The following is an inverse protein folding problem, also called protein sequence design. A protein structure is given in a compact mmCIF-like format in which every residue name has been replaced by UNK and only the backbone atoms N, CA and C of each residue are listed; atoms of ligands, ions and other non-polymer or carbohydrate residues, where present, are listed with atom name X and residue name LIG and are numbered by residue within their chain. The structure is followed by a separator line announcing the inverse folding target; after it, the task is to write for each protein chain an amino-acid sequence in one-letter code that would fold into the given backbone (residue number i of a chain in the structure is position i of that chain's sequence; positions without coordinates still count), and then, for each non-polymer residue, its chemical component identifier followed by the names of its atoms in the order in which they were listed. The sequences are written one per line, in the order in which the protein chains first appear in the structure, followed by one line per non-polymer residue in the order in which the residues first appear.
data_IF_030235822015
#
_entry.id   IF_030235822015
#
_cell.length_a   1.000
_cell.length_b   1.000
_cell.length_c   1.000
_cell.angle_alpha   90.00
_cell.angle_beta   90.00
_cell.angle_gamma   90.00
#
_symmetry.space_group_name_H-M   'P 1'
#
loop_
_entity.id
_entity.type
_entity.pdbx_description
1 polymer ?
#
# COMPACT_ATOMS: atom_id res chain seq x y z
N UNK A 1 -28.13 17.64 -16.61
CA UNK A 1 -28.54 17.14 -18.48
C UNK A 1 -27.72 16.40 -19.30
N UNK A 2 -26.61 16.26 -18.60
CA UNK A 2 -25.45 15.77 -19.74
C UNK A 2 -24.69 14.44 -19.46
N UNK A 3 -24.66 14.07 -18.38
CA UNK A 3 -23.86 12.43 -17.50
C UNK A 3 -25.30 11.31 -17.99
N UNK A 4 -26.23 11.85 -17.55
CA UNK A 4 -27.08 10.40 -17.46
C UNK A 4 -27.36 9.16 -18.39
N UNK A 5 -26.89 9.69 -19.94
CA UNK A 5 -26.47 9.08 -21.19
C UNK A 5 -24.74 8.24 -20.99
N UNK A 6 -23.95 8.88 -20.11
CA UNK A 6 -22.83 8.55 -19.59
C UNK A 6 -23.10 6.80 -18.84
N UNK A 7 -23.75 7.21 -17.87
CA UNK A 7 -24.11 6.31 -16.81
C UNK A 7 -24.11 5.19 -17.49
N UNK A 8 -25.86 5.05 -18.31
CA UNK A 8 -26.43 3.93 -18.90
C UNK A 8 -25.11 3.47 -20.01
N UNK A 9 -24.61 4.40 -20.84
CA UNK A 9 -23.61 3.32 -21.45
C UNK A 9 -22.21 2.72 -20.31
N UNK A 10 -22.14 3.14 -19.32
CA UNK A 10 -21.33 2.61 -18.64
C UNK A 10 -21.77 1.21 -17.91
N UNK A 11 -22.70 1.58 -17.41
CA UNK A 11 -23.56 -0.20 -17.22
C UNK A 11 -23.74 -0.83 -17.87
N UNK A 12 -23.83 -0.56 -19.40
CA UNK A 12 -23.97 -1.77 -20.24
C UNK A 12 -22.31 -2.11 -20.99
N UNK A 13 -21.67 -0.81 -20.80
CA UNK A 13 -20.39 -1.94 -21.01
C UNK A 13 -19.73 -2.75 -19.85
N UNK A 14 -20.16 -2.24 -18.57
CA UNK A 14 -19.37 -2.88 -17.21
C UNK A 14 -20.00 -4.53 -17.62
N UNK A 15 -21.25 -4.71 -17.57
CA UNK A 15 -22.27 -5.83 -18.14
C UNK A 15 -21.92 -6.35 -18.82
N UNK A 16 -21.52 -5.78 -20.07
CA UNK A 16 -20.62 -6.84 -20.83
C UNK A 16 -19.75 -7.31 -20.53
N UNK A 17 -18.56 -6.38 -20.21
CA UNK A 17 -17.27 -7.20 -19.45
C UNK A 17 -17.16 -8.35 -18.92
N UNK A 18 -18.18 -8.16 -18.01
CA UNK A 18 -18.71 -9.05 -16.79
C UNK A 18 -19.03 -10.50 -17.31
N UNK A 19 -19.70 -10.14 -18.30
CA UNK A 19 -20.18 -11.72 -18.90
C UNK A 19 -19.45 -12.15 -20.21
N UNK A 20 -19.16 -11.04 -21.06
CA UNK A 20 -17.86 -11.71 -22.35
C UNK A 20 -16.75 -11.82 -22.45
N UNK A 21 -16.22 -11.15 -21.30
CA UNK A 21 -14.39 -10.99 -21.35
C UNK A 21 -13.77 -12.43 -20.77
N UNK A 22 -14.60 -13.54 -20.34
CA UNK A 22 -13.50 -14.72 -19.93
C UNK A 22 -13.30 -14.85 -18.96
N UNK A 23 -12.98 -13.62 -17.86
CA UNK A 23 -12.28 -13.40 -17.32
C UNK A 23 -13.50 -13.52 -16.04
N UNK A 24 -12.30 -13.81 -14.37
CA UNK A 24 -13.09 -14.72 -13.35
C UNK A 24 -12.18 -14.11 -12.26
N UNK A 25 -13.28 -13.59 -11.49
CA UNK A 25 -12.89 -13.21 -10.18
C UNK A 25 -11.91 -14.50 -9.32
N UNK A 26 -10.56 -14.19 -9.07
CA UNK A 26 -10.42 -15.64 -7.62
C UNK A 26 -11.06 -15.94 -6.38
N UNK A 27 -10.96 -16.92 -6.17
CA UNK A 27 -11.49 -17.06 -4.85
C UNK A 27 -11.00 -16.72 -3.37
N UNK A 28 -9.03 -17.01 -4.13
CA UNK A 28 -8.17 -16.20 -3.14
C UNK A 28 -8.27 -15.16 -3.51
N UNK A 29 -8.36 -14.21 -3.04
CA UNK A 29 -7.93 -12.79 -2.78
C UNK A 29 -6.83 -12.24 -3.39
N UNK A 30 -5.18 -12.60 -2.42
CA UNK A 30 -3.95 -12.80 -3.03
C UNK A 30 -3.81 -13.21 -4.15
N UNK A 31 -4.48 -14.26 -4.68
CA UNK A 31 -4.14 -14.67 -6.11
C UNK A 31 -4.33 -14.17 -7.25
N UNK A 32 -4.89 -12.65 -6.98
CA UNK A 32 -5.02 -11.49 -8.11
C UNK A 32 -3.64 -10.72 -8.10
N UNK A 33 -2.83 -11.18 -7.26
CA UNK A 33 -1.35 -10.92 -7.04
C UNK A 33 -0.24 -11.82 -6.69
N UNK A 34 -0.37 -13.16 -7.23
CA UNK A 34 0.61 -14.29 -7.13
C UNK A 34 0.66 -13.83 -8.48
N UNK A 35 2.72 -14.26 -8.51
CA UNK A 35 3.56 -14.19 -9.63
C UNK A 35 3.06 -15.75 -10.68
N UNK A 36 2.94 -16.55 -9.62
CA UNK A 36 2.76 -17.91 -10.38
C UNK A 36 1.35 -17.77 -11.56
N UNK A 37 0.75 -16.81 -11.21
CA UNK A 37 -0.79 -16.23 -11.67
C UNK A 37 -0.39 -15.07 -12.68
N UNK A 38 0.31 -14.74 -13.32
CA UNK A 38 0.89 -13.56 -14.06
C UNK A 38 0.82 -13.69 -15.32
N UNK A 39 1.06 -14.55 -15.78
CA UNK A 39 0.96 -15.06 -17.26
C UNK A 39 -0.59 -15.03 -17.91
N UNK A 40 -1.11 -15.63 -16.46
CA UNK A 40 -2.65 -16.31 -16.60
C UNK A 40 -3.64 -15.95 -16.14
N UNK A 41 -3.74 -14.77 -15.83
CA UNK A 41 -4.10 -14.08 -14.72
C UNK A 41 -5.85 -13.80 -14.86
N UNK A 42 -6.39 -14.44 -14.13
CA UNK A 42 -8.37 -14.84 -14.83
C UNK A 42 -8.77 -13.41 -14.38
N UNK A 43 -8.35 -12.44 -13.31
CA UNK A 43 -9.16 -11.24 -13.24
C UNK A 43 -8.50 -9.63 -13.91
N UNK A 44 -7.43 -10.25 -14.74
CA UNK A 44 -6.34 -8.99 -15.58
C UNK A 44 -7.05 -8.71 -16.68
N UNK A 45 -8.07 -7.59 -16.86
CA UNK A 45 -8.42 -7.08 -18.37
C UNK A 45 -7.68 -6.81 -18.88
N UNK A 46 -6.76 -5.78 -18.56
CA UNK A 46 -5.79 -5.11 -19.03
C UNK A 46 -4.29 -4.80 -18.24
N UNK A 47 -3.38 -5.49 -18.78
CA UNK A 47 -2.56 -4.84 -17.98
C UNK A 47 -0.95 -4.74 -18.71
N UNK A 48 0.52 -3.95 -18.02
CA UNK A 48 1.37 -3.90 -18.62
C UNK A 48 2.05 -4.44 -18.31
N UNK A 49 3.19 -5.54 -19.28
CA UNK A 49 4.28 -6.17 -19.28
C UNK A 49 5.67 -5.69 -19.42
N UNK A 50 6.21 -6.08 -18.14
CA UNK A 50 7.29 -5.00 -18.68
C UNK A 50 8.34 -5.82 -19.04
N UNK A 51 8.70 -5.53 -20.21
CA UNK A 51 9.94 -6.53 -20.68
C UNK A 51 11.45 -6.42 -20.36
N UNK A 52 12.07 -7.69 -20.60
CA UNK A 52 13.26 -7.94 -20.16
C UNK A 52 14.72 -7.18 -20.48
N UNK A 53 13.98 -6.40 -21.52
CA UNK A 53 15.17 -5.07 -21.87
C UNK A 53 14.30 -3.35 -21.86
N UNK A 54 14.61 -2.75 -20.73
CA UNK A 54 14.68 -1.45 -20.53
C UNK A 54 16.10 -0.89 -20.97
N UNK A 55 16.01 -0.20 -21.73
CA UNK A 55 18.16 0.54 -21.99
C UNK A 55 17.82 1.87 -21.15
N UNK A 56 19.18 1.96 -20.17
CA UNK A 56 19.86 2.81 -19.14
C UNK A 56 19.70 4.31 -19.55
N UNK A 57 19.16 4.76 -20.86
CA UNK A 57 19.70 6.07 -21.32
C UNK A 57 18.44 6.43 -21.03
N UNK A 58 17.73 7.02 -20.66
CA UNK A 58 16.47 8.02 -20.97
C UNK A 58 15.04 7.99 -20.83
N UNK A 59 14.51 6.80 -19.90
CA UNK A 59 13.42 5.54 -19.27
C UNK A 59 13.26 5.84 -18.11
N UNK A 60 13.69 6.87 -17.56
CA UNK A 60 13.50 6.83 -15.95
C UNK A 60 11.86 8.14 -15.88
N UNK A 61 10.90 7.24 -15.96
CA UNK A 61 9.84 8.45 -15.56
C UNK A 61 9.41 9.26 -14.50
N UNK A 62 9.81 9.15 -13.34
CA UNK A 62 9.85 9.91 -12.29
C UNK A 62 10.41 11.14 -11.96
N UNK A 63 9.20 12.15 -12.13
CA UNK A 63 9.42 13.49 -11.97
C UNK A 63 10.58 13.66 -10.53
N UNK A 64 11.55 14.66 -10.56
CA UNK A 64 11.91 15.28 -9.42
C UNK A 64 10.98 15.79 -8.66
N UNK A 65 10.88 15.68 -7.29
CA UNK A 65 10.20 15.92 -5.90
C UNK A 65 11.50 17.23 -5.58
N UNK A 66 10.76 18.84 -5.11
CA UNK A 66 11.23 19.53 -4.62
C UNK A 66 10.76 19.60 -3.19
N UNK A 67 11.88 19.58 -2.98
CA UNK A 67 11.51 19.50 -1.05
C UNK A 67 12.66 20.62 -0.89
N UNK A 68 12.62 21.48 0.49
CA UNK A 68 13.68 21.87 1.37
C UNK A 68 13.96 21.43 2.50
N UNK A 69 15.08 21.22 3.21
CA UNK A 69 15.35 21.12 4.20
C UNK A 69 14.92 22.08 5.34
N UNK A 70 15.25 21.74 6.53
CA UNK A 70 15.39 23.25 7.60
C UNK A 70 16.23 24.06 7.61
N UNK A 71 17.10 23.69 6.86
CA UNK A 71 17.92 25.05 6.46
C UNK A 71 17.88 25.76 5.06
N UNK A 72 16.51 25.38 4.89
CA UNK A 72 16.25 25.77 3.35
C UNK A 72 16.41 25.25 2.03
N UNK A 73 18.34 24.60 1.81
CA UNK A 73 17.98 23.66 0.92
C UNK A 73 17.45 22.60 0.54
N UNK A 74 17.37 22.54 -1.10
CA UNK A 74 16.84 21.70 -2.26
C UNK A 74 17.57 20.27 -1.48
N UNK A 75 16.45 19.27 -1.56
CA UNK A 75 16.06 18.31 -1.47
C UNK A 75 16.45 17.46 -2.34
N UNK A 76 17.34 16.90 -3.44
CA UNK A 76 17.35 16.13 -4.26
C UNK A 76 16.66 14.53 -3.45
N UNK A 77 15.48 14.22 -3.03
CA UNK A 77 15.31 12.82 -2.67
C UNK A 77 15.24 11.61 -3.82
N UNK A 78 14.73 11.93 -5.49
CA UNK A 78 14.42 11.36 -5.85
C UNK A 78 15.66 10.84 -7.07
N UNK A 79 16.22 10.40 -7.13
CA UNK A 79 17.52 9.50 -7.88
C UNK A 79 16.98 8.17 -7.67
N UNK A 80 16.57 7.32 -9.01
CA UNK A 80 16.19 6.15 -9.35
C UNK A 80 15.30 5.60 -8.97
N UNK A 81 14.47 5.14 -10.25
CA UNK A 81 13.67 4.37 -10.85
C UNK A 81 14.82 3.49 -11.63
N UNK A 82 15.74 3.35 -11.22
CA UNK A 82 16.51 2.17 -11.90
C UNK A 82 16.51 0.50 -11.23
N UNK A 83 16.34 -0.37 -12.08
CA UNK A 83 15.90 -1.85 -12.09
C UNK A 83 17.19 -2.61 -10.79
N UNK A 84 18.07 -2.36 -10.84
CA UNK A 84 19.39 -2.07 -9.94
C UNK A 84 20.22 -1.64 -9.72
N UNK A 85 20.64 -0.79 -9.85
CA UNK A 85 21.86 0.04 -9.68
C UNK A 85 21.56 0.43 -11.25
N UNK A 86 22.99 1.30 -11.41
CA UNK A 86 23.12 1.68 -12.93
C UNK A 86 23.50 0.93 -14.06
N UNK A 87 23.24 -0.59 -13.74
CA UNK A 87 24.10 -1.51 -15.19
C UNK A 87 22.76 -2.87 -15.76
N UNK A 88 21.65 -2.46 -15.49
CA UNK A 88 20.68 -3.89 -15.96
C UNK A 88 19.35 -3.00 -16.19
N UNK A 89 18.77 -4.20 -17.30
CA UNK A 89 17.29 -3.08 -17.91
C UNK A 89 16.27 -3.88 -17.64
N UNK A 90 14.76 -3.33 -17.57
CA UNK A 90 13.41 -3.44 -17.10
C UNK A 90 12.71 -4.18 -15.66
N UNK A 91 11.80 -3.96 -15.54
CA UNK A 91 10.66 -4.70 -14.70
C UNK A 91 10.02 -3.29 -13.44
N UNK A 92 9.42 -3.43 -12.90
CA UNK A 92 8.27 -2.70 -12.31
C UNK A 92 8.66 -2.42 -10.69
N UNK A 93 8.68 -1.27 -10.42
CA UNK A 93 8.68 -0.16 -8.95
C UNK A 93 7.66 -0.66 -7.90
N UNK A 94 6.72 -1.21 -8.31
CA UNK A 94 5.66 -1.40 -7.21
C UNK A 94 6.21 -1.39 -5.75
N UNK A 95 7.28 -2.65 -5.79
CA UNK A 95 7.34 -3.31 -4.19
C UNK A 95 8.25 -1.66 -2.98
N UNK A 96 8.82 -1.35 -4.10
CA UNK A 96 9.91 -0.20 -3.84
C UNK A 96 8.82 1.02 -3.60
N UNK A 97 7.46 1.64 -3.63
CA UNK A 97 6.68 2.04 -3.72
C UNK A 97 5.94 2.08 -2.06
N UNK A 98 5.59 0.36 -1.97
CA UNK A 98 4.72 0.14 -1.20
C UNK A 98 5.00 -0.74 0.21
N UNK A 99 6.18 -1.91 0.07
CA UNK A 99 6.84 -2.63 0.80
C UNK A 99 7.86 -2.80 1.25
N UNK A 100 8.13 -2.12 2.15
CA UNK A 100 9.71 -1.17 2.85
C UNK A 100 9.94 -2.36 4.32
N UNK A 101 11.12 -2.89 4.68
CA UNK A 101 11.39 -3.26 5.92
C UNK A 101 12.71 -2.22 6.25
N UNK A 102 13.08 -1.89 5.45
CA UNK A 102 14.55 -0.86 5.56
C UNK A 102 14.13 0.57 6.60
N UNK A 103 13.26 0.93 6.56
CA UNK A 103 12.96 1.59 7.77
C UNK A 103 12.05 1.06 9.12
N UNK A 104 12.10 -0.10 9.53
CA UNK A 104 11.93 -1.05 10.54
C UNK A 104 12.94 -1.38 11.35
N UNK A 105 14.37 -0.67 10.68
CA UNK A 105 15.43 -1.04 11.21
C UNK A 105 15.94 -0.65 12.54
N UNK A 106 14.81 -0.40 13.55
CA UNK A 106 15.34 -0.06 14.76
C UNK A 106 16.54 -0.43 15.30
N UNK A 107 16.88 -0.52 16.18
CA UNK A 107 18.35 -1.57 17.03
C UNK A 107 17.60 -2.11 18.10
N UNK A 108 16.41 -1.72 18.29
CA UNK A 108 15.62 -2.81 19.22
C UNK A 108 15.90 -4.15 19.06
N UNK A 109 15.39 -4.73 18.17
CA UNK A 109 15.03 -5.97 17.42
C UNK A 109 16.72 -6.59 16.86
N UNK A 110 17.17 -6.38 16.59
CA UNK A 110 19.21 -6.47 16.38
C UNK A 110 19.98 -5.11 15.78
N UNK A 111 21.47 -5.50 16.06
CA UNK A 111 22.26 -4.46 16.03
C UNK A 111 22.08 -3.86 14.15
N UNK A 112 22.69 -3.02 14.17
CA UNK A 112 22.92 -2.05 12.92
C UNK A 112 24.06 -2.80 11.71
N UNK A 113 23.92 -3.86 10.88
CA UNK A 113 24.69 -4.35 9.97
C UNK A 113 25.84 -5.37 10.09
N UNK A 114 25.75 -5.81 11.23
CA UNK A 114 26.97 -7.35 11.43
C UNK A 114 25.91 -8.87 11.85
N UNK A 115 26.62 -9.88 12.09
CA UNK A 115 25.69 -11.15 11.25
C UNK A 115 25.09 -11.75 12.05
N UNK A 116 25.97 -11.26 13.65
CA UNK A 116 25.65 -12.32 14.68
C UNK A 116 24.35 -11.71 15.78
N UNK A 117 23.55 -10.80 15.46
CA UNK A 117 22.93 -9.94 16.34
C UNK A 117 21.58 -9.78 15.90
N UNK A 118 20.85 -10.30 14.49
CA UNK A 118 20.07 -9.28 13.78
C UNK A 118 19.08 -10.48 14.05
N UNK A 119 17.92 -9.68 13.62
CA UNK A 119 16.79 -10.92 13.20
C UNK A 119 16.47 -10.43 11.97
N UNK A 120 16.79 -9.35 11.30
CA UNK A 120 16.17 -8.92 9.34
C UNK A 120 17.84 -8.54 9.23
N UNK A 121 18.29 -9.00 7.63
CA UNK A 121 19.01 -8.48 6.78
C UNK A 121 18.92 -7.95 5.84
N UNK A 122 19.57 -7.34 4.52
CA UNK A 122 18.78 -7.07 3.17
C UNK A 122 19.62 -8.23 2.81
N UNK A 123 19.29 -9.39 1.74
CA UNK A 123 20.02 -10.26 0.87
C UNK A 123 20.12 -9.69 -0.71
N UNK A 124 21.39 -9.00 -0.48
CA UNK A 124 21.57 -8.27 -2.02
C UNK A 124 22.42 -9.36 -2.88
N UNK A 125 22.32 -10.77 -2.50
CA UNK A 125 23.71 -11.81 -3.09
C UNK A 125 23.23 -12.76 -2.72
N UNK A 126 22.42 -13.99 -3.57
CA UNK A 126 22.68 -15.35 -2.99
C UNK A 126 23.43 -15.85 -3.74
N UNK A 127 24.22 -15.92 -5.27
CA UNK A 127 24.57 -16.68 -5.97
C UNK A 127 26.23 -16.22 -5.68
N UNK A 128 26.76 -15.41 -5.09
CA UNK A 128 28.26 -15.00 -4.75
C UNK A 128 28.26 -15.85 -3.56
N UNK A 129 30.01 -15.77 -3.58
CA UNK A 129 30.85 -16.22 -2.18
C UNK A 129 30.64 -15.08 -0.49
N UNK A 130 30.54 -14.61 -1.70
CA UNK A 130 30.19 -13.30 0.23
C UNK A 130 28.88 -13.43 0.66
N UNK A 131 28.18 -14.00 0.20
CA UNK A 131 26.24 -14.28 0.86
C UNK A 131 26.17 -13.92 2.84
N UNK A 132 24.93 -13.32 2.08
CA UNK A 132 24.32 -12.53 3.06
C UNK A 132 23.05 -12.45 3.01
N UNK A 133 22.48 -14.30 2.63
CA UNK A 133 21.48 -14.57 2.27
C UNK A 133 21.14 -15.56 3.61
N UNK A 134 21.82 -15.40 4.74
CA UNK A 134 21.49 -16.04 5.76
C UNK A 134 22.08 -15.36 6.96
N UNK A 135 21.11 -15.73 8.39
CA UNK A 135 22.06 -15.01 9.69
C UNK A 135 22.41 -15.94 10.33
N UNK A 136 23.35 -15.72 11.53
CA UNK A 136 23.17 -16.54 12.54
C UNK A 136 22.56 -17.07 13.60
N UNK A 137 22.15 -18.20 13.63
CA UNK A 137 21.08 -18.21 14.98
C UNK A 137 21.86 -18.29 16.45
N UNK A 138 21.56 -17.22 17.14
CA UNK A 138 22.35 -17.18 18.35
C UNK A 138 21.74 -18.60 19.11
N UNK A 139 20.93 -18.99 19.29
CA UNK A 139 20.07 -20.36 19.63
C UNK A 139 21.34 -21.37 19.48
N UNK A 140 21.50 -21.69 18.08
CA UNK A 140 21.85 -23.05 17.84
C UNK A 140 23.28 -22.60 17.18
N UNK A 141 23.79 -21.97 16.54
CA UNK A 141 24.91 -21.04 16.05
C UNK A 141 25.34 -21.62 14.90
N UNK A 142 24.03 -21.96 13.91
CA UNK A 142 23.78 -23.00 12.50
C UNK A 142 23.42 -21.26 11.82
N UNK A 143 23.24 -21.68 10.64
CA UNK A 143 23.21 -20.76 9.10
C UNK A 143 21.70 -20.71 8.96
N UNK A 144 20.76 -19.76 9.38
CA UNK A 144 19.65 -19.70 9.15
C UNK A 144 19.18 -19.02 7.61
N UNK A 145 19.39 -19.70 6.69
CA UNK A 145 18.85 -18.97 5.69
C UNK A 145 17.41 -18.38 5.45
N UNK A 146 17.39 -17.16 4.92
CA UNK A 146 16.27 -15.99 5.39
C UNK A 146 15.63 -15.70 4.27
N UNK A 147 16.59 -15.19 2.46
CA UNK A 147 15.95 -15.09 1.86
C UNK A 147 14.28 -15.59 1.58
N UNK A 148 13.93 -16.91 1.56
CA UNK A 148 13.23 -17.92 1.13
C UNK A 148 11.90 -17.84 1.92
N UNK A 149 12.31 -17.18 3.13
CA UNK A 149 11.65 -17.42 4.48
C UNK A 149 11.08 -16.14 5.43
N UNK A 150 11.40 -15.26 5.22
CA UNK A 150 11.57 -14.38 6.36
C UNK A 150 10.65 -13.00 5.52
N UNK A 151 10.31 -12.38 6.41
CA UNK A 151 9.41 -11.13 5.68
C UNK A 151 10.54 -10.18 5.04
N UNK A 152 10.20 -9.78 3.58
CA UNK A 152 11.17 -9.42 2.55
C UNK A 152 11.86 -7.96 3.35
N UNK A 153 13.13 -7.95 3.02
CA UNK A 153 13.56 -6.92 3.43
C UNK A 153 14.56 -6.15 2.76
N UNK A 154 13.87 -5.06 2.32
CA UNK A 154 14.43 -3.89 0.63
C UNK A 154 14.52 -2.51 1.49
N UNK A 155 15.33 -1.81 0.36
CA UNK A 155 15.10 -0.38 0.11
C UNK A 155 13.97 0.66 -0.17
N UNK A 156 13.42 0.78 0.36
CA UNK A 156 11.92 1.51 -0.42
C UNK A 156 12.25 2.97 -0.74
N UNK A 157 11.72 3.16 -1.68
CA UNK A 157 12.49 4.81 -2.72
C UNK A 157 11.60 5.51 -2.73
N UNK A 158 9.80 5.38 -2.06
CA UNK A 158 9.32 6.25 -1.63
C UNK A 158 8.26 5.64 -0.32
N UNK A 159 8.26 6.32 1.04
CA UNK A 159 7.33 5.92 1.85
C UNK A 159 6.23 6.01 1.82
N UNK A 160 5.49 4.99 1.51
CA UNK A 160 3.93 4.77 1.51
C UNK A 160 3.55 4.70 2.48
N UNK A 161 3.51 5.58 3.84
CA UNK A 161 2.85 5.37 4.98
C UNK A 161 0.81 5.18 4.17
N UNK A 162 0.07 3.75 4.85
CA UNK A 162 -1.14 4.26 4.71
C UNK A 162 -1.70 5.78 5.13
N UNK A 163 -2.85 5.64 5.33
CA UNK A 163 -3.44 7.04 6.09
C UNK A 163 -4.10 6.04 6.95
N UNK A 164 -4.27 6.71 7.89
CA UNK A 164 -5.16 6.11 9.40
C UNK A 164 -6.17 5.92 8.93
N UNK A 165 -7.04 6.61 8.01
CA UNK A 165 -8.19 6.12 7.32
C UNK A 165 -8.94 4.69 6.67
N UNK A 166 -7.69 4.23 5.78
CA UNK A 166 -7.79 3.46 5.17
C UNK A 166 -7.36 2.02 5.94
N UNK A 167 -5.92 2.60 6.59
CA UNK A 167 -6.17 1.15 7.72
C UNK A 167 -7.26 1.12 8.31
N UNK A 168 -8.04 2.05 9.02
CA UNK A 168 -9.12 1.62 9.53
C UNK A 168 -10.27 1.18 8.72
N UNK A 169 -10.29 1.60 7.35
CA UNK A 169 -10.98 1.37 6.45
C UNK A 169 -11.26 -0.36 6.17
N UNK A 170 -9.92 -0.76 6.36
CA UNK A 170 -9.11 -2.36 5.81
C UNK A 170 -9.95 -2.91 7.40
N UNK A 171 -9.66 -2.40 8.33
CA UNK A 171 -9.74 -3.58 9.42
C UNK A 171 -11.20 -3.51 9.83
N UNK A 172 -11.98 -2.61 9.73
CA UNK A 172 -13.18 -2.69 9.66
C UNK A 172 -14.35 -4.35 9.26
N UNK A 173 -13.19 -4.90 8.20
CA UNK A 173 -13.87 -6.04 7.25
C UNK A 173 -12.75 -7.11 7.82
N UNK A 174 -11.52 -7.36 8.75
CA UNK A 174 -10.27 -7.69 8.70
C UNK A 174 -11.41 -9.50 8.77
N UNK A 175 -12.02 -9.32 9.97
CA UNK A 175 -12.73 -10.76 10.58
C UNK A 175 -13.32 -11.55 9.40
N UNK A 176 -14.32 -10.70 8.32
CA UNK A 176 -14.92 -11.46 7.47
C UNK A 176 -14.46 -11.49 5.89
N UNK A 177 -13.49 -10.54 5.92
CA UNK A 177 -13.18 -10.59 4.23
C UNK A 177 -11.69 -10.40 3.92
N UNK A 178 -11.25 -10.98 3.04
CA UNK A 178 -9.90 -11.91 2.56
C UNK A 178 -8.99 -10.33 2.32
N UNK A 179 -9.88 -9.30 2.16
CA UNK A 179 -9.02 -7.62 1.68
C UNK A 179 -7.79 -7.36 2.63
N UNK A 180 -8.25 -7.39 3.92
CA UNK A 180 -7.54 -6.89 4.93
C UNK A 180 -5.94 -7.49 4.61
N UNK A 181 -5.93 -8.89 4.86
CA UNK A 181 -4.55 -9.63 4.92
C UNK A 181 -4.22 -9.94 3.84
N UNK A 182 -5.14 -9.95 2.51
CA UNK A 182 -4.40 -9.90 0.94
C UNK A 182 -3.61 -8.39 0.88
N UNK A 183 -4.47 -7.32 1.67
CA UNK A 183 -3.67 -6.27 1.11
C UNK A 183 -2.38 -5.43 2.22
N UNK A 184 -2.97 -5.71 3.40
CA UNK A 184 -2.15 -4.71 4.59
C UNK A 184 -0.80 -5.46 4.29
N UNK A 185 0.61 -5.21 5.17
CA UNK A 185 1.42 -5.76 6.01
C UNK A 185 1.46 -5.18 7.37
N UNK A 186 0.69 -5.86 8.40
CA UNK A 186 0.72 -5.31 9.89
C UNK A 186 1.49 -6.14 10.68
N UNK A 187 2.15 -6.99 10.11
CA UNK A 187 3.38 -8.02 10.64
C UNK A 187 4.69 -8.31 10.02
N UNK A 188 5.32 -8.13 10.21
CA UNK A 188 6.56 -9.01 10.37
C UNK A 188 7.31 -9.86 11.04
N UNK A 189 7.89 -11.39 10.50
CA UNK A 189 8.00 -12.33 10.59
C UNK A 189 9.35 -13.13 10.53
N UNK A 190 9.63 -13.87 11.57
CA UNK A 190 11.04 -14.40 11.40
C UNK A 190 10.93 -16.06 11.73
N UNK A 191 11.79 -16.66 11.05
CA UNK A 191 11.79 -18.19 11.57
C UNK A 191 12.26 -18.32 13.08
N UNK A 192 11.99 -19.52 13.43
CA UNK A 192 12.41 -19.84 15.05
C UNK A 192 13.47 -19.38 15.39
N UNK A 193 14.46 -20.27 15.01
CA UNK A 193 16.20 -20.20 14.97
C UNK A 193 16.46 -18.48 15.48
N UNK A 194 15.80 -17.71 14.71
CA UNK A 194 16.06 -16.26 14.83
C UNK A 194 15.47 -15.45 16.25
N UNK A 195 14.57 -16.44 16.55
CA UNK A 195 14.28 -15.49 17.82
C UNK A 195 15.28 -15.24 19.07
N UNK A 196 16.27 -16.24 19.30
CA UNK A 196 16.91 -15.90 20.20
C UNK A 196 17.96 -14.67 20.08
N UNK A 197 18.07 -13.88 18.34
CA UNK A 197 18.66 -13.02 18.23
C UNK A 197 18.02 -11.64 18.70
N UNK A 198 16.74 -11.54 18.92
CA UNK A 198 15.84 -10.41 19.36
C UNK A 198 16.58 -10.07 20.77
N UNK A 199 17.25 -9.30 21.24
CA UNK A 199 18.08 -9.54 22.50
C UNK A 199 17.45 -8.91 23.95
N UNK A 200 16.66 -7.84 23.04
CA UNK A 200 15.56 -6.83 24.07
C UNK A 200 14.10 -7.54 24.11
N UNK A 201 13.94 -8.88 23.53
CA UNK A 201 13.09 -9.19 23.32
C UNK A 201 12.77 -11.20 23.59
N UNK A 202 13.09 -11.20 25.13
CA UNK A 202 13.84 -12.40 24.98
C UNK A 202 13.04 -13.85 25.12
N UNK A 203 11.44 -13.40 25.17
CA UNK A 203 10.78 -14.57 25.14
C UNK A 203 10.01 -14.72 23.47
N UNK A 204 10.57 -14.00 22.37
CA UNK A 204 10.60 -14.27 21.22
C UNK A 204 9.68 -15.44 20.27
N UNK A 205 10.94 -16.57 21.24
CA UNK A 205 10.15 -18.22 21.22
C UNK A 205 9.24 -18.82 21.72
N UNK A 206 8.86 -17.80 22.83
CA UNK A 206 7.38 -18.61 23.30
C UNK A 206 5.87 -18.46 22.72
N UNK A 207 6.47 -17.32 21.56
CA UNK A 207 5.31 -17.92 20.13
C UNK A 207 5.30 -18.99 19.79
N UNK A 208 3.83 -19.18 19.07
CA UNK A 208 3.58 -19.96 18.34
C UNK A 208 4.36 -19.60 16.67
N UNK A 209 4.90 -20.08 16.21
CA UNK A 209 5.44 -20.32 14.56
C UNK A 209 4.97 -21.05 13.73
N UNK A 210 4.39 -20.39 12.47
CA UNK A 210 3.43 -20.80 11.63
C UNK A 210 4.50 -21.17 10.84
N UNK A 211 4.03 -22.92 10.29
CA UNK A 211 4.49 -23.37 9.58
C UNK A 211 4.36 -22.68 8.04
N UNK A 212 5.37 -22.71 7.36
CA UNK A 212 5.46 -21.85 6.05
C UNK A 212 4.77 -22.80 4.59
N UNK A 213 4.61 -24.09 4.71
CA UNK A 213 4.01 -24.59 3.57
C UNK A 213 2.30 -24.45 4.09
N UNK A 214 2.01 -24.37 5.63
CA UNK A 214 0.79 -24.29 5.83
C UNK A 214 -0.05 -23.41 5.47
N UNK A 215 0.62 -22.36 6.04
CA UNK A 215 0.80 -20.64 5.66
C UNK A 215 0.58 -20.23 3.91
N UNK A 216 1.36 -21.06 2.84
CA UNK A 216 1.14 -20.62 1.54
C UNK A 216 0.26 -21.62 1.04
N UNK A 217 -0.05 -22.56 1.30
CA UNK A 217 -1.69 -23.28 1.15
C UNK A 217 -2.92 -22.81 1.63
N UNK A 218 -2.48 -22.08 2.31
CA UNK A 218 -3.93 -20.89 3.16
C UNK A 218 -4.13 -19.63 2.18
N UNK A 219 -2.69 -18.79 2.07
CA UNK A 219 -2.89 -17.63 1.53
C UNK A 219 -2.01 -17.06 0.31
N UNK A 220 -1.14 -18.28 0.23
CA UNK A 220 -0.37 -18.48 -1.06
C UNK A 220 1.05 -17.29 -1.16
N UNK A 221 1.75 -17.39 0.08
CA UNK A 221 2.43 -16.77 0.74
C UNK A 221 3.09 -16.75 1.86
N UNK A 222 4.44 -17.39 1.58
CA UNK A 222 5.57 -18.19 2.41
C UNK A 222 5.57 -16.93 3.71
N UNK A 223 5.83 -15.45 3.55
CA UNK A 223 6.17 -14.55 4.15
C UNK A 223 5.60 -14.20 5.82
N UNK A 224 4.20 -15.02 5.73
CA UNK A 224 2.98 -15.09 6.66
C UNK A 224 3.55 -16.33 7.25
N UNK A 225 4.57 -17.22 7.25
CA UNK A 225 5.18 -18.44 8.55
C UNK A 225 6.11 -17.94 9.27
N UNK A 226 6.57 -18.40 10.39
CA UNK A 226 6.91 -18.15 11.28
C UNK A 226 6.39 -17.21 12.38
N UNK A 227 6.97 -16.89 13.43
CA UNK A 227 6.99 -15.83 14.51
C UNK A 227 6.54 -14.53 14.22
N UNK A 228 6.18 -13.81 15.25
CA UNK A 228 5.96 -11.91 14.96
C UNK A 228 7.41 -11.43 15.58
N UNK A 229 8.29 -10.67 14.53
CA UNK A 229 9.06 -9.73 15.48
C UNK A 229 8.07 -8.37 15.46
N UNK A 230 7.43 -7.69 14.64
CA UNK A 230 7.16 -6.38 14.69
C UNK A 230 5.47 -6.65 14.11
N UNK A 231 4.46 -5.97 15.19
CA UNK A 231 3.37 -6.30 14.69
C UNK A 231 2.50 -4.55 14.73
N UNK A 232 1.45 -4.20 13.82
CA UNK A 232 1.30 -2.90 14.04
C UNK A 232 -0.59 -3.37 14.34
N UNK A 233 -0.65 -2.54 15.51
CA UNK A 233 -2.05 -2.56 15.74
C UNK A 233 -2.97 -1.26 15.61
N UNK A 234 -4.34 -1.30 14.94
CA UNK A 234 -5.07 0.06 15.59
C UNK A 234 -5.60 0.46 16.78
N UNK A 235 -5.53 -0.24 17.66
CA UNK A 235 -5.54 0.08 18.94
C UNK A 235 -5.23 1.39 19.55
N UNK A 236 -5.90 2.35 20.29
CA UNK A 236 -4.86 3.11 20.98
C UNK A 236 -4.41 2.64 22.60
N UNK A 237 -2.72 3.28 22.22
CA UNK A 237 -1.90 2.41 23.30
C UNK A 237 -2.07 2.00 24.75
N UNK A 238 -3.06 3.69 24.90
CA UNK A 238 -3.22 4.28 26.20
C UNK A 238 -4.58 3.65 26.79
N UNK A 239 -5.32 2.67 26.03
CA UNK A 239 -6.62 2.27 26.20
C UNK A 239 -6.25 0.95 26.18
N UNK A 240 -7.18 0.32 27.37
CA UNK A 240 -7.06 -0.91 28.47
C UNK A 240 -7.26 -2.40 27.24
N UNK A 241 -7.49 -2.32 26.19
CA UNK A 241 -7.20 -3.24 25.21
C UNK A 241 -5.57 -2.54 24.50
N UNK A 242 -5.35 -1.80 24.36
CA UNK A 242 -4.22 -1.73 23.71
C UNK A 242 -2.69 -2.05 25.01
N UNK A 243 -3.20 -1.52 26.37
CA UNK A 243 -2.17 -2.16 27.64
C UNK A 243 -2.50 -3.74 27.79
N UNK A 244 -3.46 -3.99 27.67
CA UNK A 244 -3.60 -5.79 27.32
C UNK A 244 -2.84 -6.10 26.41
N UNK A 245 -2.89 -5.87 24.93
CA UNK A 245 -2.01 -6.31 23.79
C UNK A 245 -0.71 -5.92 23.96
N UNK A 246 -0.44 -4.77 24.63
CA UNK A 246 0.87 -4.32 24.85
C UNK A 246 1.75 -5.53 26.01
N UNK A 247 1.08 -5.35 27.34
CA UNK A 247 1.60 -7.10 27.87
C UNK A 247 1.45 -8.09 27.39
N UNK A 248 0.82 -8.49 26.81
CA UNK A 248 0.74 -9.63 25.66
C UNK A 248 2.30 -9.80 25.01
N UNK A 249 2.49 -8.65 24.08
CA UNK A 249 3.21 -8.88 23.33
C UNK A 249 4.64 -8.16 24.52
N UNK A 250 4.80 -7.92 25.49
CA UNK A 250 5.76 -7.43 25.79
C UNK A 250 6.77 -8.88 26.23
N UNK A 251 8.55 -8.38 25.72
CA UNK A 251 9.49 -9.06 25.76
C UNK A 251 9.31 -10.06 24.34
N UNK A 252 7.98 -10.15 24.11
CA UNK A 252 7.69 -11.17 22.53
C UNK A 252 8.18 -10.85 21.26
N UNK A 253 7.84 -9.24 21.05
CA UNK A 253 7.81 -8.72 19.86
C UNK A 253 7.37 -7.34 20.03
N UNK A 254 8.18 -6.36 19.43
CA UNK A 254 7.87 -5.00 18.73
C UNK A 254 6.27 -5.01 18.69
N UNK A 255 5.13 -3.97 19.43
CA UNK A 255 3.78 -3.92 19.39
C UNK A 255 3.99 -2.36 18.75
N UNK A 256 3.56 -2.07 17.93
CA UNK A 256 3.31 -0.33 17.78
C UNK A 256 1.69 -0.02 17.34
N UNK A 257 1.20 0.99 18.04
CA UNK A 257 -0.16 1.18 18.42
C UNK A 257 -0.26 2.20 17.26
N UNK A 258 -1.56 2.37 16.77
CA UNK A 258 -2.01 3.38 15.67
C UNK A 258 -1.35 4.89 16.31
N UNK A 259 -2.23 4.93 17.18
CA UNK A 259 -2.16 6.02 18.39
C UNK A 259 -1.88 5.38 19.89
N UNK A 260 -1.46 6.62 20.67
CA UNK A 260 -1.09 6.40 22.10
C UNK A 260 0.43 5.32 22.60
N UNK A 261 0.26 5.22 23.81
CA UNK A 261 1.26 4.64 24.08
C UNK A 261 3.02 4.66 24.06
N UNK A 262 3.73 4.11 23.85
CA UNK A 262 4.90 3.85 24.03
C UNK A 262 5.80 4.54 22.76
N UNK A 263 5.03 4.18 21.89
CA UNK A 263 5.19 3.93 20.55
C UNK A 263 4.61 4.31 19.32
N UNK A 264 3.99 5.05 19.15
CA UNK A 264 2.62 5.46 18.39
C UNK A 264 3.19 6.02 16.91
N UNK A 265 2.18 4.92 15.68
CA UNK A 265 2.72 5.45 14.46
C UNK A 265 2.60 6.79 14.18
N UNK A 266 0.85 7.15 14.20
CA UNK A 266 0.70 8.65 14.53
C UNK A 266 0.02 9.22 15.63
N UNK A 267 0.07 10.66 15.48
CA UNK A 267 -0.05 11.51 16.71
C UNK A 267 -1.29 11.34 17.36
N UNK A 268 -2.46 10.78 16.60
CA UNK A 268 -3.87 10.78 16.82
C UNK A 268 -4.82 9.88 16.33
N UNK A 269 -6.03 9.52 16.86
CA UNK A 269 -6.18 8.44 16.13
C UNK A 269 -7.76 8.71 15.36
N UNK A 270 -8.05 9.76 15.20
CA UNK A 270 -8.69 10.99 14.24
C UNK A 270 -7.53 11.09 13.17
N UNK A 271 -8.12 10.18 11.58
CA UNK A 271 -7.62 10.53 10.31
C UNK A 271 -7.52 11.95 10.09
N UNK A 272 -8.62 12.73 10.72
CA UNK A 272 -8.36 14.66 10.15
C UNK A 272 -6.91 15.18 10.81
N UNK A 273 -6.56 14.37 11.60
CA UNK A 273 -5.79 15.11 12.34
C UNK A 273 -3.96 14.37 13.19
N UNK A 274 -4.76 13.03 12.42
CA UNK A 274 -3.58 12.18 12.35
C UNK A 274 -2.37 12.38 11.74
N UNK A 275 -0.75 12.50 12.21
CA UNK A 275 0.52 13.15 12.10
C UNK A 275 1.04 11.76 11.96
N UNK A 276 2.12 11.23 11.04
CA UNK A 276 3.43 10.36 11.36
C UNK A 276 4.12 10.37 12.18
N UNK A 277 4.10 9.75 13.15
CA UNK A 277 5.18 10.64 14.47
C UNK A 277 6.68 10.73 13.64
N UNK A 278 7.73 11.43 14.55
CA UNK A 278 9.31 11.64 14.12
C UNK A 278 9.64 11.37 15.00
N UNK A 279 9.33 11.78 16.04
CA UNK A 279 10.35 11.81 17.54
C UNK A 279 10.48 10.15 17.84
N UNK A 280 11.67 10.20 18.71
CA UNK A 280 12.35 9.02 19.56
C UNK A 280 12.00 8.56 20.95
N UNK A 281 11.29 7.63 21.30
CA UNK A 281 11.12 7.79 22.93
C UNK A 281 12.04 7.11 23.55
N UNK A 282 12.91 8.22 24.24
CA UNK A 282 13.98 8.49 25.29
C UNK A 282 14.17 7.38 25.90
N UNK A 283 13.40 7.02 26.43
CA UNK A 283 12.90 6.36 27.74
C UNK A 283 11.66 5.37 27.58
N UNK A 284 12.06 4.45 27.69
CA UNK A 284 10.67 3.54 27.08
C UNK A 284 9.85 3.53 28.65
N UNK A 285 8.24 3.78 29.02
CA UNK A 285 7.65 3.24 29.50
C UNK A 285 7.29 2.22 30.53
N UNK A 286 7.43 1.10 29.16
CA UNK A 286 6.61 -0.77 29.30
C UNK A 286 8.23 -0.76 29.55
N UNK A 287 9.43 -0.24 29.52
CA UNK A 287 10.94 -0.94 29.76
C UNK A 287 11.54 -0.84 30.94
N UNK A 288 11.86 0.94 30.65
CA UNK A 288 12.28 1.63 31.72
C UNK A 288 13.53 2.00 30.89
N UNK A 289 13.87 1.65 29.92
CA UNK A 289 15.12 1.63 29.00
C UNK A 289 15.44 2.48 27.62
N UNK A 290 16.42 2.72 26.92
CA UNK A 290 16.80 3.20 25.39
C UNK A 290 16.33 2.15 24.61
N UNK A 291 15.68 1.03 24.70
CA UNK A 291 15.21 0.38 23.40
C UNK A 291 14.76 1.08 21.97
N UNK A 292 13.46 1.80 22.53
CA UNK A 292 13.14 2.54 21.74
C UNK A 292 13.58 4.07 20.89
N UNK A 293 15.03 4.58 21.49
CA UNK A 293 15.61 6.08 21.26
C UNK A 293 16.12 6.09 20.11
N UNK A 294 15.71 5.59 19.16
CA UNK A 294 15.78 5.99 17.49
C UNK A 294 14.68 6.78 16.86
N UNK A 295 15.03 7.47 16.00
CA UNK A 295 14.40 8.29 15.15
C UNK A 295 13.22 6.85 13.94
N UNK A 296 14.10 5.75 13.68
CA UNK A 296 13.57 4.80 12.90
C UNK A 296 12.54 4.37 13.50
N UNK A 297 11.89 4.25 14.76
CA UNK A 297 10.55 3.87 15.28
C UNK A 297 9.19 4.75 15.25
N UNK A 298 9.68 6.17 14.61
CA UNK A 298 8.66 6.63 14.65
C UNK A 298 7.95 6.52 13.74
N UNK A 299 6.31 6.91 13.31
CA UNK A 299 5.50 6.38 12.63
C UNK A 299 5.86 6.34 10.97
N UNK A 300 6.87 7.83 10.79
CA UNK A 300 7.53 8.33 9.48
C UNK A 300 8.66 6.86 9.11
N UNK A 301 9.06 6.63 9.58
CA UNK A 301 10.01 5.56 9.41
C UNK A 301 9.19 3.85 9.59
N UNK A 302 8.72 3.82 10.70
CA UNK A 302 7.83 2.33 11.58
C UNK A 302 6.59 2.06 11.28
N UNK A 303 5.69 1.44 10.20
CA UNK A 303 4.33 1.78 10.23
C UNK A 303 4.37 0.55 8.64
N UNK A 304 2.65 -0.15 8.90
CA UNK A 304 2.04 -1.31 8.31
C UNK A 304 2.38 -1.00 7.11
N UNK A 305 2.85 -1.86 6.24
CA UNK A 305 2.93 -1.57 4.58
C UNK A 305 1.90 -2.39 3.53
N UNK A 306 2.10 -2.24 2.93
CA UNK A 306 0.92 -2.73 1.76
C UNK A 306 1.41 -4.26 0.98
N UNK A 307 1.20 -5.03 1.68
CA UNK A 307 1.49 -6.23 1.60
C UNK A 307 1.01 -6.67 -0.17
N UNK A 308 -0.09 -6.19 -0.72
CA UNK A 308 -0.41 -6.15 -1.93
C UNK A 308 0.14 -6.52 -2.84
N UNK A 309 1.60 -5.84 -3.08
CA UNK A 309 2.37 -5.99 -4.03
C UNK A 309 3.51 -6.38 -4.08
N UNK A 310 4.03 -7.28 -2.70
CA UNK A 310 4.92 -7.69 -2.91
C UNK A 310 5.25 -9.34 -3.26
N UNK A 311 6.39 -9.20 -3.99
CA UNK A 311 6.15 -10.51 -4.90
C UNK A 311 6.57 -11.43 -3.83
N UNK A 312 5.58 -12.39 -3.73
CA UNK A 312 5.32 -14.10 -3.22
C UNK A 312 6.19 -15.04 -3.36
N UNK A 313 7.46 -15.13 -4.46
CA UNK A 313 8.23 -16.02 -5.04
C UNK A 313 9.30 -15.23 -4.69
N UNK A 314 10.19 -16.14 -4.27
CA UNK A 314 11.90 -15.98 -4.44
C UNK A 314 12.75 -16.45 -5.51
N UNK A 315 13.15 -15.36 -5.97
CA UNK A 315 13.98 -15.46 -7.02
C UNK A 315 15.67 -15.41 -6.45
N UNK A 316 16.43 -16.32 -6.59
CA UNK A 316 17.72 -16.52 -6.12
C UNK A 316 18.81 -15.52 -7.09
N UNK A 317 18.50 -15.56 -8.29
CA UNK A 317 19.08 -14.14 -9.14
C UNK A 317 19.00 -13.46 -8.83
N UNK A 318 17.83 -12.59 -8.12
CA UNK A 318 16.84 -11.56 -8.00
C UNK A 318 16.60 -11.27 -6.34
N UNK A 319 17.42 -11.91 -5.45
CA UNK A 319 17.02 -12.07 -4.15
C UNK A 319 16.68 -10.72 -3.19
N UNK A 320 16.64 -9.64 -4.05
CA UNK A 320 16.49 -8.37 -3.14
C UNK A 320 15.27 -8.01 -3.78
N UNK A 321 14.25 -7.85 -2.45
CA UNK A 321 12.92 -7.65 -2.77
C UNK A 321 12.78 -5.71 -3.36
N UNK A 322 13.83 -5.47 -3.61
CA UNK A 322 13.46 -3.59 -3.88
C UNK A 322 12.98 -3.86 -5.25
N UNK A 323 12.60 -4.42 -6.56
CA UNK A 323 11.95 -4.67 -7.52
C UNK A 323 10.91 -5.89 -7.41
N UNK A 324 9.95 -5.17 -8.08
CA UNK A 324 8.59 -6.28 -8.32
C UNK A 324 8.56 -6.61 -9.97
N UNK A 325 8.50 -8.15 -10.24
CA UNK A 325 8.36 -8.52 -11.97
C UNK A 325 7.27 -8.60 -11.93
N UNK A 326 6.33 -8.16 -11.38
CA UNK A 326 4.96 -8.30 -11.78
C UNK A 326 4.44 -7.27 -12.94
N UNK A 327 3.24 -7.36 -13.60
CA UNK A 327 2.68 -6.77 -14.42
C UNK A 327 1.91 -5.83 -13.50
N UNK A 328 1.64 -4.36 -14.08
CA UNK A 328 0.88 -3.14 -13.50
C UNK A 328 -0.43 -4.26 -14.07
N UNK A 329 -1.48 -4.57 -13.28
CA UNK A 329 -2.90 -4.59 -14.12
C UNK A 329 -3.44 -3.16 -13.53
N UNK A 330 -3.71 -2.95 -14.92
CA UNK A 330 -4.45 -0.89 -15.50
C UNK A 330 -5.90 -1.28 -15.23
N UNK A 331 -6.28 -2.64 -15.38
CA UNK A 331 -7.74 -2.79 -15.54
C UNK A 331 -7.75 -4.46 -15.22
N UNK A 332 -9.10 -4.30 -14.09
CA UNK A 332 -9.16 -5.60 -13.61
C UNK A 332 -10.91 -6.32 -13.50
N UNK A 333 -11.34 -7.04 -13.40
CA UNK A 333 -12.92 -7.35 -13.43
C UNK A 333 -13.37 -6.83 -12.49
N UNK A 334 -12.73 -7.20 -11.38
CA UNK A 334 -14.00 -6.55 -9.90
C UNK A 334 -13.68 -4.60 -9.82
N UNK A 335 -13.16 -4.11 -11.03
CA UNK A 335 -13.11 -2.87 -10.88
C UNK A 335 -15.00 -2.68 -11.71
N UNK A 336 -15.07 -3.73 -13.08
CA UNK A 336 -16.29 -3.88 -13.72
C UNK A 336 -17.03 -3.63 -13.13
N UNK A 337 -17.40 -4.47 -11.44
CA UNK A 337 -18.33 -4.85 -10.44
C UNK A 337 -18.29 -3.47 -9.71
N UNK A 338 -17.83 -2.73 -9.51
CA UNK A 338 -18.16 -1.46 -8.87
C UNK A 338 -18.53 -0.24 -9.72
N UNK A 339 -18.12 -0.55 -11.32
CA UNK A 339 -18.35 0.75 -12.32
C UNK A 339 -19.80 0.39 -12.17
N UNK A 340 -19.87 -0.63 -12.22
CA UNK A 340 -21.72 -1.33 -12.66
C UNK A 340 -22.79 -1.00 -11.38
N UNK A 341 -22.41 -1.22 -10.31
CA UNK A 341 -23.03 -0.97 -9.30
C UNK A 341 -23.26 0.59 -8.90
N UNK A 342 -21.95 1.36 -9.28
CA UNK A 342 -21.95 3.11 -9.19
C UNK A 342 -22.81 3.75 -10.39
N UNK A 343 -22.76 2.92 -11.56
CA UNK A 343 -23.89 3.47 -12.15
C UNK A 343 -25.69 2.72 -12.23
N UNK A 344 -25.69 1.56 -11.74
CA UNK A 344 -27.09 1.12 -11.00
C UNK A 344 -27.32 2.46 -10.15
N UNK A 345 -26.89 2.43 -8.96
CA UNK A 345 -27.26 3.68 -8.18
C UNK A 345 -27.43 4.92 -8.58
N UNK A 346 -26.44 5.45 -9.68
CA UNK A 346 -26.84 6.76 -10.66
C UNK A 346 -28.17 6.27 -11.73
N UNK A 347 -28.42 5.65 -11.74
CA UNK A 347 -29.50 5.70 -13.01
C UNK A 347 -30.65 5.09 -11.67
N UNK A 348 -30.81 5.10 -10.33
CA UNK A 348 -31.49 4.78 -9.30
C UNK A 348 -32.13 3.10 -9.22
N UNK A 349 -31.47 2.67 -9.60
CA UNK A 349 -31.57 1.16 -9.28
C UNK A 349 -30.76 0.51 -7.67
N UNK A 350 -31.04 1.08 -6.99
CA UNK A 350 -30.08 0.99 -5.74
C UNK A 350 -30.06 -0.39 -5.15
N UNK A 351 -31.06 -1.27 -5.22
CA UNK A 351 -31.38 -2.22 -5.22
C UNK A 351 -30.48 -3.29 -5.82
N UNK A 352 -30.25 -3.02 -7.28
CA UNK A 352 -29.25 -3.52 -7.91
C UNK A 352 -27.87 -2.99 -7.76
N UNK A 353 -27.33 -2.13 -7.92
CA UNK A 353 -26.16 -1.75 -7.23
C UNK A 353 -25.94 -2.56 -5.52
N UNK A 354 -26.76 -2.69 -4.95
CA UNK A 354 -26.42 -3.19 -3.49
C UNK A 354 -25.96 -4.83 -3.93
N UNK A 355 -26.87 -5.56 -4.62
CA UNK A 355 -26.69 -6.98 -5.07
C UNK A 355 -25.44 -6.99 -6.12
N UNK A 356 -24.76 -6.02 -6.55
CA UNK A 356 -23.72 -5.98 -7.25
C UNK A 356 -21.93 -6.17 -6.47
N UNK A 357 -22.84 -4.83 -5.41
CA UNK A 357 -21.55 -4.75 -4.51
C UNK A 357 -21.46 -6.16 -3.85
N UNK A 358 -22.49 -6.80 -3.13
CA UNK A 358 -22.68 -7.94 -2.46
C UNK A 358 -22.12 -9.26 -3.20
N UNK A 359 -22.10 -8.98 -4.57
CA UNK A 359 -21.60 -10.24 -4.99
C UNK A 359 -20.24 -10.49 -5.61
N UNK A 360 -19.42 -9.40 -5.34
CA UNK A 360 -18.24 -8.85 -5.18
C UNK A 360 -17.79 -9.41 -3.94
N UNK A 361 -18.38 -8.70 -2.99
CA UNK A 361 -17.94 -9.24 -1.31
C UNK A 361 -17.78 -10.45 -0.86
N UNK A 362 -19.17 -11.22 -1.63
CA UNK A 362 -19.31 -12.74 -0.82
C UNK A 362 -18.47 -13.40 -1.74
N UNK A 363 -17.38 -13.68 -2.89
CA UNK A 363 -16.16 -13.62 -3.45
C UNK A 363 -14.85 -13.20 -2.57
N UNK A 364 -15.18 -12.28 -1.53
CA UNK A 364 -14.07 -11.81 -0.86
C UNK A 364 -14.24 -12.01 0.35
N UNK A 365 -14.82 -12.71 0.60
CA UNK A 365 -15.64 -13.33 1.84
C UNK A 365 -14.23 -14.14 2.33
N UNK A 366 -14.31 -14.21 3.74
CA UNK A 366 -13.29 -15.45 4.61
C UNK A 366 -14.29 -16.63 4.56
N UNK A 367 -13.45 -17.62 3.88
CA UNK A 367 -14.53 -19.29 4.19
C UNK A 367 -15.51 -19.17 4.98
N UNK A 368 -16.76 -19.41 4.88
CA UNK A 368 -18.07 -19.76 5.91
C UNK A 368 -17.49 -18.36 6.42
N UNK A 369 -17.75 -17.10 6.08
CA UNK A 369 -17.90 -15.69 7.15
C UNK A 369 -18.87 -15.33 6.06
N UNK A 370 -19.94 -14.38 6.67
CA UNK A 370 -20.76 -13.33 5.51
C UNK A 370 -20.11 -12.02 5.53
N UNK A 371 -20.21 -11.45 5.05
CA UNK A 371 -18.89 -9.49 4.86
C UNK A 371 -20.12 -8.77 3.82
N UNK A 372 -21.39 -9.49 3.28
CA UNK A 372 -22.14 -8.27 2.56
C UNK A 372 -22.75 -6.79 3.53
N UNK A 373 -23.24 -6.33 2.81
CA UNK A 373 -23.53 -5.00 3.20
C UNK A 373 -25.17 -5.20 2.96
N UNK A 374 -25.77 -4.05 3.33
CA UNK A 374 -27.11 -3.46 3.66
C UNK A 374 -27.61 -1.88 4.00
N UNK A 375 -28.46 -1.67 3.62
CA UNK A 375 -28.71 -0.25 3.47
C UNK A 375 -28.64 0.10 1.89
N UNK A 376 -28.96 1.44 2.09
CA UNK A 376 -28.51 2.43 0.75
C UNK A 376 -27.54 2.18 0.45
N UNK A 377 -27.26 1.98 -1.15
CA UNK A 377 -26.00 2.49 -2.15
C UNK A 377 -25.80 3.64 -1.93
N UNK A 378 -24.82 4.48 -1.36
CA UNK A 378 -24.31 5.62 -1.39
C UNK A 378 -22.84 6.01 -2.23
N UNK A 379 -22.92 7.25 -2.86
CA UNK A 379 -21.42 7.27 -3.15
C UNK A 379 -19.99 6.85 -2.15
N UNK A 380 -20.39 7.65 -1.01
CA UNK A 380 -19.80 7.13 -0.03
C UNK A 380 -19.50 5.17 0.01
N UNK A 381 -20.13 4.45 -0.05
CA UNK A 381 -20.52 3.07 0.20
C UNK A 381 -19.32 2.71 -1.61
N UNK A 382 -19.52 3.60 -2.31
CA UNK A 382 -19.15 2.86 -3.50
C UNK A 382 -17.40 3.36 -3.37
N UNK A 383 -17.07 4.29 -3.15
CA UNK A 383 -15.66 4.65 -3.01
C UNK A 383 -14.99 4.11 -1.44
N UNK A 384 -15.64 3.78 -0.29
CA UNK A 384 -15.39 2.76 0.74
C UNK A 384 -14.63 1.37 -0.01
N UNK A 385 -15.84 0.95 -1.10
CA UNK A 385 -15.77 -0.31 -1.27
C UNK A 385 -14.58 -0.28 -2.01
N UNK A 386 -14.20 0.55 -3.55
CA UNK A 386 -13.35 0.79 -4.49
C UNK A 386 -11.59 1.26 -3.52
N UNK A 387 -12.18 1.77 -2.46
CA UNK A 387 -10.96 1.74 -1.29
C UNK A 387 -10.46 0.63 -0.99
N UNK A 388 -11.27 0.26 -0.55
CA UNK A 388 -10.59 -1.81 0.25
C UNK A 388 -10.27 -2.96 -0.92
N UNK A 389 -11.11 -2.53 -2.77
CA UNK A 389 -10.74 -3.63 -3.45
C UNK A 389 -9.47 -2.76 -4.56
N UNK A 390 -9.27 -1.54 -4.73
CA UNK A 390 -8.34 -1.34 -5.60
C UNK A 390 -7.04 0.05 -4.69
N UNK A 391 -6.87 -0.37 -3.47
CA UNK A 391 -5.90 0.12 -2.57
C UNK A 391 -4.50 -0.63 -3.56
N UNK A 392 -3.79 1.21 -4.01
CA UNK A 392 -2.43 1.26 -4.48
C UNK A 392 -2.29 1.00 -6.10
N UNK A 393 -3.95 0.64 -6.26
CA UNK A 393 -3.93 0.37 -7.91
C UNK A 393 -4.34 1.59 -8.91
N UNK A 394 -3.83 2.87 -8.36
CA UNK A 394 -3.72 4.46 -8.94
C UNK A 394 -5.01 4.63 -9.10
N UNK A 395 -6.06 4.16 -8.65
CA UNK A 395 -7.74 4.76 -9.03
C UNK A 395 -8.08 6.30 -8.14
N UNK A 396 -7.87 5.83 -6.79
CA UNK A 396 -7.71 6.91 -5.59
C UNK A 396 -8.43 8.26 -6.08
N UNK A 397 -7.42 9.09 -6.69
CA UNK A 397 -7.16 10.24 -6.80
C UNK A 397 -8.01 10.33 -7.94
N UNK A 398 -8.48 9.88 -9.42
CA UNK A 398 -9.40 9.71 -10.16
C UNK A 398 -10.99 9.48 -9.76
N UNK A 399 -10.93 8.77 -8.32
CA UNK A 399 -12.66 8.59 -7.93
C UNK A 399 -12.68 9.39 -7.28
N UNK A 400 -12.06 10.34 -6.37
CA UNK A 400 -12.17 11.38 -5.87
C UNK A 400 -12.54 12.58 -6.54
N UNK A 401 -11.72 12.80 -7.67
CA UNK A 401 -11.52 13.85 -8.77
C UNK A 401 -13.05 13.86 -9.35
N UNK A 402 -13.09 12.83 -9.93
CA UNK A 402 -14.39 12.46 -10.66
C UNK A 402 -16.04 12.75 -9.82
N UNK A 403 -16.00 12.23 -8.67
CA UNK A 403 -17.10 12.34 -7.80
C UNK A 403 -17.05 13.83 -7.44
N UNK A 404 -16.18 14.82 -7.58
CA UNK A 404 -16.23 16.03 -6.35
C UNK A 404 -15.97 15.69 -5.59
N UNK A 405 -15.69 14.49 -4.92
CA UNK A 405 -15.07 14.59 -3.21
C UNK A 405 -13.54 14.85 -2.56
N UNK A 406 -12.73 14.85 -3.62
CA UNK A 406 -11.18 15.06 -3.41
C UNK A 406 -10.88 16.29 -2.03
N UNK A 407 -11.35 16.99 -2.13
CA UNK A 407 -11.61 18.62 -0.95
C UNK A 407 -11.74 17.67 0.33
N UNK A 408 -13.05 17.28 0.29
CA UNK A 408 -14.07 16.94 1.46
C UNK A 408 -12.63 15.91 2.08
N UNK A 409 -12.11 14.92 1.41
CA UNK A 409 -12.12 13.75 1.86
C UNK A 409 -10.37 13.78 2.63
N UNK A 410 -9.76 14.93 1.60
CA UNK A 410 -8.39 15.45 1.85
C UNK A 410 -8.52 15.80 3.41
N UNK A 411 -9.44 16.69 3.27
CA UNK A 411 -9.77 17.49 4.73
C UNK A 411 -9.98 16.68 6.12
N UNK A 412 -10.56 15.63 5.68
CA UNK A 412 -11.11 14.81 6.75
C UNK A 412 -10.13 13.62 7.09
N UNK A 413 -9.63 13.32 6.08
CA UNK A 413 -8.82 11.92 6.28
C UNK A 413 -6.84 11.95 5.82
N UNK A 414 -6.59 13.56 5.39
CA UNK A 414 -4.89 13.34 5.32
C UNK A 414 -4.72 14.84 6.01
N UNK A 415 -4.07 14.62 7.35
CA UNK A 415 -3.88 15.95 8.02
C UNK A 415 -2.35 16.45 7.53
N UNK A 416 -1.86 15.70 6.78
CA UNK A 416 -0.56 16.28 5.74
C UNK A 416 -0.88 16.94 4.95
N UNK A 417 -2.08 16.98 4.11
CA UNK A 417 -2.92 17.29 2.92
C UNK A 417 -3.91 18.73 3.15
N UNK A 418 -4.07 18.68 4.57
CA UNK A 418 -5.79 19.08 4.78
C UNK A 418 -5.51 20.73 4.55
N UNK A 419 -4.65 21.39 5.48
CA UNK A 419 -4.03 22.87 4.79
C UNK A 419 -3.49 22.92 3.70
N UNK A 420 -3.51 22.23 2.44
CA UNK A 420 -2.51 22.64 1.44
C UNK A 420 -3.69 22.27 0.15
N UNK A 421 -4.97 21.67 0.49
CA UNK A 421 -5.63 21.00 -0.34
C UNK A 421 -6.66 22.52 -0.66
N UNK A 422 -7.11 22.66 -2.57
CA UNK A 422 -7.67 23.61 -2.73
C UNK A 422 -8.10 23.35 -4.21
N UNK A 423 -9.00 24.06 -4.97
CA UNK A 423 -9.62 23.81 -5.61
C UNK A 423 -9.17 23.21 -7.34
N UNK A 424 -7.81 23.81 -7.26
CA UNK A 424 -6.99 23.93 -8.06
C UNK A 424 -6.10 22.36 -8.26
N UNK A 425 -6.00 21.69 -7.07
CA UNK A 425 -5.77 20.33 -7.32
C UNK A 425 -6.86 18.95 -7.67
N UNK A 426 -7.85 19.63 -7.98
CA UNK A 426 -8.34 18.78 -9.64
C UNK A 426 -7.77 18.47 -10.33
N UNK A 427 -7.06 19.21 -10.80
CA UNK A 427 -6.15 19.66 -11.95
C UNK A 427 -4.26 19.23 -11.79
N UNK A 428 -3.88 18.52 -12.51
CA UNK A 428 -2.18 18.64 -12.74
C UNK A 428 -1.66 19.86 -12.91
N UNK A 429 -0.54 20.54 -12.64
CA UNK A 429 -0.28 21.61 -13.20
C UNK A 429 0.07 21.40 -14.36
N UNK A 430 0.38 22.19 -15.64
CA UNK A 430 0.71 22.15 -16.54
C UNK A 430 2.51 22.85 -16.65
N UNK A 431 3.22 22.00 -16.78
CA UNK A 431 4.84 22.20 -17.09
C UNK A 431 4.89 23.50 -17.41
N UNK A 432 5.74 24.44 -16.74
CA UNK A 432 5.90 26.31 -17.15
C UNK A 432 6.53 25.82 -18.54
N UNK A 433 7.01 25.08 -18.98
CA UNK A 433 8.17 24.88 -20.43
C UNK A 433 7.05 24.45 -21.63
N UNK A 434 5.97 23.39 -21.61
CA UNK A 434 4.53 23.15 -21.89
C UNK A 434 3.69 24.71 -22.78
N UNK A 435 3.46 25.40 -21.34
CA UNK A 435 3.38 26.75 -21.30
C UNK A 435 4.06 27.72 -22.61
N UNK A 436 5.24 28.12 -22.81
CA UNK A 436 5.55 28.62 -22.75
C UNK A 436 6.25 28.41 -24.22
N UNK A 437 6.03 26.93 -24.60
CA UNK A 437 6.09 26.66 -26.01
C UNK A 437 4.97 27.00 -27.04
N UNK A 438 3.75 27.24 -26.11
CA UNK A 438 2.47 27.28 -27.28
C UNK A 438 1.99 28.33 -27.31
N UNK A 439 2.39 28.98 -28.58
CA UNK A 439 2.00 30.03 -29.55
C UNK A 439 0.63 30.42 -29.87
N UNK A 440 -0.56 29.49 -29.27
CA UNK A 440 -1.94 30.02 -29.83
C UNK A 440 -2.45 29.97 -27.98
N UNK A 441 -1.96 29.77 -27.33
CA UNK A 441 -2.51 30.48 -26.07
C UNK A 441 -3.82 31.25 -25.52
N UNK A 442 -4.88 30.60 -25.63
CA UNK A 442 -5.84 31.64 -25.49
C UNK A 442 -5.80 32.64 -24.24
N UNK A 443 -6.85 33.55 -24.25
CA UNK A 443 -7.07 34.50 -23.40
C UNK A 443 -8.10 34.80 -22.76
N UNK A 444 -8.81 33.09 -22.96
CA UNK A 444 -10.04 33.19 -22.33
C UNK A 444 -10.31 33.17 -21.05
N UNK A 445 -11.38 34.27 -20.88
CA UNK A 445 -11.33 34.27 -19.24
C UNK A 445 -12.25 32.71 -18.81
N UNK A 446 -12.12 32.19 -17.53
CA UNK A 446 -13.17 30.92 -17.39
C UNK A 446 -13.45 31.18 -16.02
N UNK A 447 -14.69 30.81 -15.47
CA UNK A 447 -15.10 30.47 -14.10
C UNK A 447 -14.85 29.20 -12.95
N UNK A 448 -15.05 29.18 -12.30
CA UNK A 448 -14.87 27.90 -11.77
C UNK A 448 -16.18 27.33 -10.70
N UNK A 449 -16.96 26.57 -10.94
CA UNK A 449 -18.04 25.90 -9.81
C UNK A 449 -17.33 26.30 -8.52
N UNK A 450 -18.21 25.84 -7.43
CA UNK A 450 -18.15 25.28 -6.18
C UNK A 450 -17.53 23.84 -5.94
N UNK A 451 -17.74 22.50 -6.44
CA UNK A 451 -16.41 21.99 -7.18
C UNK A 451 -15.24 22.29 -7.91
N UNK A 452 -14.77 23.49 -8.23
CA UNK A 452 -13.68 23.61 -8.94
C UNK A 452 -13.70 23.10 -10.27
N UNK A 453 -15.23 22.35 -10.94
CA UNK A 453 -14.96 22.71 -12.48
C UNK A 453 -15.14 24.09 -13.08
N UNK A 454 -14.11 23.50 -14.22
CA UNK A 454 -13.69 24.60 -14.48
C UNK A 454 -14.84 25.31 -15.54
N UNK A 455 -15.64 26.50 -15.81
CA UNK A 455 -17.11 26.48 -16.23
C UNK A 455 -16.67 27.88 -17.35
N UNK A 456 -16.77 27.61 -18.86
CA UNK A 456 -16.34 28.52 -19.81
C UNK A 456 -17.72 28.66 -20.06
N UNK A 457 -17.67 30.70 -20.45
CA UNK A 457 -18.62 31.54 -20.80
C UNK A 457 -19.03 30.74 -22.35
N UNK A 458 -18.49 30.14 -23.29
CA UNK A 458 -18.68 29.78 -24.56
C UNK A 458 -17.57 28.79 -25.13
N UNK A 459 -18.29 27.83 -25.54
CA UNK A 459 -17.62 27.02 -26.23
C UNK A 459 -16.73 27.28 -28.07
N UNK A 460 -15.51 27.93 -27.48
CA UNK A 460 -14.47 28.34 -28.64
C UNK A 460 -14.03 27.08 -29.10
N UNK A 461 -14.09 27.71 -30.84
CA UNK A 461 -13.44 26.32 -31.93
C UNK A 461 -12.19 26.12 -31.61
N UNK A 462 -11.35 26.97 -31.08
CA UNK A 462 -9.88 26.93 -30.83
C UNK A 462 -9.60 26.93 -29.51
N UNK A 463 -10.60 26.31 -28.29
CA UNK A 463 -10.20 25.27 -27.44
C UNK A 463 -9.49 24.43 -27.39
N UNK A 464 -8.05 24.59 -27.57
CA UNK A 464 -7.59 22.68 -26.98
C UNK A 464 -7.65 22.87 -25.45
N UNK A 465 -8.78 22.53 -24.88
CA UNK A 465 -8.46 21.17 -23.44
C UNK A 465 -7.47 20.54 -24.28
N UNK A 466 -6.58 20.46 -23.00
CA UNK A 466 -6.17 19.10 -22.38
C UNK A 466 -7.39 18.06 -22.26
N UNK A 467 -7.95 17.17 -23.94
CA UNK A 467 -8.74 16.56 -22.95
C UNK A 467 -9.03 15.61 -22.36
N UNK A 468 -8.39 15.76 -21.42
CA UNK A 468 -7.10 14.50 -21.01
C UNK A 468 -8.07 13.69 -20.61
N UNK A 469 -7.91 12.04 -21.19
CA UNK A 469 -8.35 11.01 -20.70
C UNK A 469 -10.07 10.79 -20.09
#
# INVERSE_FOLDING_TARGET
DGYGNLYTEALNAAKDVISSSGASLYTRYSDTWNLNNEENNSESLFRVHYGNTLSSGYDNCVPYRFSTDEDGDHEEYNSLLTRRGYSKNGGSAMNLMFVSMWNNGASDLGGSGQNKNQVFVRVTDATSSSRNDYIVSATTGEKVTVGPYYSPYGRGFTRYLPSLYLWQLLDEVKETDQRYQGTMLTSYRIPKDLAGNATNYPNMADQDFADYDSVYNADGNYFNGGGAAIVYSLLDGDSQEGQAAQAEAKNKYRIQFASGGDIPVYTSNDPATALPTKSAKKTSDVYGDSRYNSYKIGGWCSYPGIRKFLDDQYDTDYPTYDCSYRDIMVLRLAEMYLIEAEAEMQTGDNSSALATINALRTVRAISGKDNKISGTVTIETILKERALELCGEYQRWFDLKRTHTLLDHVKKYNAQGSGNIALKHYYRPIPSYELESDTNLSSETYSQDADGVIQYSTASANMWQNPGY
#
